data_IF_595787252752
#
_entry.id   IF_595787252752
#
_cell.length_a   1.000
_cell.length_b   1.000
_cell.length_c   1.000
_cell.angle_alpha   90.00
_cell.angle_beta   90.00
_cell.angle_gamma   90.00
#
_symmetry.space_group_name_H-M   'P 1'
#
loop_
_entity.id
_entity.type
_entity.pdbx_description
1 polymer ?
#
# COMPACT_ATOMS: atom_id res chain seq x y z
N UNK A 1 32.81 53.39 -9.43
CA UNK A 1 32.68 52.38 -8.48
C UNK A 1 33.48 50.81 -8.82
N UNK A 2 33.74 50.35 -7.79
CA UNK A 2 35.25 49.67 -7.97
C UNK A 2 34.55 48.25 -8.42
N UNK A 3 35.52 47.49 -9.21
CA UNK A 3 34.99 45.96 -10.02
C UNK A 3 34.64 45.20 -9.18
N UNK A 4 34.75 44.98 -7.76
CA UNK A 4 34.65 43.95 -6.60
C UNK A 4 33.40 44.46 -6.55
N UNK A 5 33.13 45.85 -5.98
CA UNK A 5 31.68 45.88 -5.23
C UNK A 5 30.31 45.90 -6.59
N UNK A 6 30.28 45.60 -8.04
CA UNK A 6 29.68 45.39 -8.61
C UNK A 6 29.62 43.89 -8.76
N UNK A 7 30.55 42.98 -8.95
CA UNK A 7 30.83 41.60 -9.07
C UNK A 7 29.65 41.02 -7.64
N UNK A 8 30.12 41.72 -6.25
CA UNK A 8 29.07 41.23 -5.17
C UNK A 8 27.72 41.40 -5.43
N UNK A 9 27.65 42.72 -5.76
CA UNK A 9 26.03 43.17 -6.10
C UNK A 9 24.95 41.89 -7.28
N UNK A 10 25.96 42.14 -8.06
CA UNK A 10 25.65 40.74 -9.74
C UNK A 10 25.35 39.14 -8.85
N UNK A 11 26.10 38.49 -7.65
CA UNK A 11 26.42 37.25 -7.59
C UNK A 11 25.03 37.65 -6.17
N UNK A 12 25.09 38.39 -5.59
CA UNK A 12 23.96 38.70 -4.87
C UNK A 12 22.23 38.79 -5.31
N UNK A 13 22.23 39.64 -6.63
CA UNK A 13 20.81 39.42 -7.22
C UNK A 13 20.81 37.95 -7.71
N UNK A 14 21.81 37.27 -8.29
CA UNK A 14 21.92 35.99 -9.37
C UNK A 14 21.65 35.43 -7.65
N UNK A 15 21.55 34.96 -6.84
CA UNK A 15 21.46 34.26 -5.35
C UNK A 15 20.04 34.35 -4.94
N UNK A 16 19.57 35.45 -5.16
CA UNK A 16 18.51 35.80 -4.83
C UNK A 16 17.40 35.81 -5.52
N UNK A 17 17.69 35.58 -6.94
CA UNK A 17 16.72 35.02 -7.87
C UNK A 17 16.61 33.59 -7.87
N UNK A 18 17.84 32.82 -7.79
CA UNK A 18 18.04 31.61 -7.75
C UNK A 18 17.21 30.64 -6.21
N UNK A 19 17.17 31.96 -5.10
CA UNK A 19 16.64 31.20 -3.88
C UNK A 19 14.74 31.67 -4.68
N UNK A 20 14.54 32.46 -4.89
CA UNK A 20 13.25 32.76 -4.86
C UNK A 20 12.50 31.66 -6.32
N UNK A 21 13.25 31.07 -6.74
CA UNK A 21 13.14 29.67 -7.95
C UNK A 21 12.83 29.00 -7.43
N UNK A 22 13.59 28.40 -6.14
CA UNK A 22 13.57 27.36 -5.38
C UNK A 22 12.36 27.30 -4.46
N UNK A 23 11.98 28.48 -3.31
CA UNK A 23 10.80 28.63 -2.61
C UNK A 23 9.41 28.62 -3.28
N UNK A 24 9.39 29.41 -4.68
CA UNK A 24 8.32 29.96 -5.55
C UNK A 24 7.86 28.71 -6.65
N UNK A 25 8.66 28.04 -7.02
CA UNK A 25 8.23 27.55 -8.20
C UNK A 25 8.90 26.06 -7.99
N UNK A 26 10.27 25.60 -7.98
CA UNK A 26 10.62 24.10 -7.42
C UNK A 26 10.39 23.46 -6.17
N UNK A 27 10.32 23.71 -4.92
CA UNK A 27 9.64 23.06 -3.79
C UNK A 27 8.43 22.43 -3.73
N UNK A 28 7.68 23.92 -3.84
CA UNK A 28 5.64 23.22 -4.43
C UNK A 28 5.52 22.53 -5.30
N UNK A 29 6.15 22.56 -6.23
CA UNK A 29 6.04 21.47 -7.60
C UNK A 29 6.33 19.84 -7.11
N UNK A 30 7.29 20.02 -6.65
CA UNK A 30 8.18 18.68 -6.08
C UNK A 30 6.93 18.16 -4.59
N UNK A 31 6.41 19.17 -4.11
CA UNK A 31 5.65 18.62 -3.12
C UNK A 31 4.61 18.13 -3.65
N UNK A 32 3.69 18.65 -4.82
CA UNK A 32 2.33 18.44 -5.22
C UNK A 32 2.62 17.41 -6.18
N UNK A 33 4.02 17.18 -6.75
CA UNK A 33 4.24 15.43 -7.01
C UNK A 33 4.21 14.57 -5.95
N UNK A 34 5.01 14.71 -4.88
CA UNK A 34 5.43 14.02 -3.90
C UNK A 34 3.70 13.26 -3.42
N UNK A 35 2.83 14.25 -3.15
CA UNK A 35 1.53 14.21 -2.16
C UNK A 35 0.68 13.57 -3.67
N UNK A 36 0.96 13.64 -4.85
CA UNK A 36 -0.05 12.45 -6.26
C UNK A 36 0.57 11.02 -6.29
N UNK A 37 2.06 11.21 -6.17
CA UNK A 37 2.28 9.91 -5.75
C UNK A 37 2.13 9.35 -4.62
N UNK A 38 1.75 10.00 -3.15
CA UNK A 38 1.69 9.31 -1.91
C UNK A 38 0.20 8.65 -2.43
N UNK A 39 -0.78 9.88 -3.23
CA UNK A 39 -1.97 9.03 -2.82
C UNK A 39 -2.22 7.70 -4.32
N UNK A 40 -1.87 7.76 -5.14
CA UNK A 40 -1.55 6.62 -5.89
C UNK A 40 -0.85 5.64 -5.13
N UNK A 41 -0.22 5.67 -4.49
CA UNK A 41 0.25 4.51 -3.46
C UNK A 41 -0.61 3.79 -2.36
N UNK A 42 -1.91 4.80 -2.49
CA UNK A 42 -3.36 4.04 -1.94
C UNK A 42 -3.96 3.61 -2.11
N UNK A 43 -3.91 3.60 -3.76
CA UNK A 43 -5.10 2.74 -4.59
C UNK A 43 -3.98 1.49 -5.14
N UNK A 44 -4.73 0.17 -4.93
CA UNK A 44 -4.14 -0.86 -5.50
C UNK A 44 -3.65 -0.89 -7.00
N UNK A 45 -4.49 -0.18 -8.21
CA UNK A 45 -4.79 0.23 -9.21
C UNK A 45 -2.94 0.55 -9.83
N UNK A 46 -2.63 1.27 -8.50
CA UNK A 46 -1.35 2.53 -8.98
C UNK A 46 -0.62 2.22 -8.16
N UNK A 47 -0.60 1.39 -7.17
CA UNK A 47 0.34 0.93 -6.16
C UNK A 47 1.55 0.37 -6.55
N UNK A 48 2.95 0.40 -6.67
CA UNK A 48 4.01 -0.30 -7.35
C UNK A 48 4.88 -1.14 -5.86
N UNK A 49 4.63 -2.57 -6.34
CA UNK A 49 4.80 -3.59 -5.32
C UNK A 49 6.67 -3.25 -4.94
N UNK A 50 7.06 -2.70 -5.18
CA UNK A 50 8.18 -2.78 -5.28
C UNK A 50 8.11 -2.08 -3.74
N UNK A 51 7.86 -1.15 -3.82
CA UNK A 51 7.86 0.08 -2.23
C UNK A 51 7.78 -0.87 -1.36
N UNK A 52 7.16 -2.19 -1.39
CA UNK A 52 7.17 -2.89 -0.17
C UNK A 52 7.97 -4.27 -0.36
N UNK A 53 8.46 -4.50 -1.13
CA UNK A 53 9.68 -5.48 -1.26
C UNK A 53 10.77 -5.48 0.00
N UNK A 54 11.04 -4.93 0.15
CA UNK A 54 11.67 -4.19 1.67
C UNK A 54 11.39 -4.52 2.64
N UNK A 55 10.51 -4.83 2.84
CA UNK A 55 9.34 -5.28 4.03
C UNK A 55 9.48 -6.84 3.89
N UNK A 56 9.77 -7.75 2.80
CA UNK A 56 9.81 -9.06 2.83
C UNK A 56 10.36 -9.78 4.26
N UNK A 57 9.76 -10.76 4.65
CA UNK A 57 10.49 -11.50 5.86
C UNK A 57 10.62 -13.36 6.04
N UNK A 58 10.59 -13.55 6.44
CA UNK A 58 10.57 -15.23 6.65
C UNK A 58 9.52 -15.99 7.62
N UNK A 59 9.42 -15.20 8.42
CA UNK A 59 8.26 -14.98 9.88
C UNK A 59 7.38 -13.77 10.21
N UNK A 60 6.32 -13.95 10.25
CA UNK A 60 5.31 -12.78 10.66
C UNK A 60 5.57 -12.18 11.85
N UNK A 61 6.28 -12.93 12.75
CA UNK A 61 6.29 -12.57 14.37
C UNK A 61 7.68 -11.88 14.04
N UNK A 62 8.45 -11.17 12.86
CA UNK A 62 8.81 -9.97 12.59
C UNK A 62 7.46 -8.65 12.85
N UNK A 63 7.21 -8.11 13.77
CA UNK A 63 5.83 -7.00 14.07
C UNK A 63 6.36 -5.80 13.35
N UNK A 64 8.09 -5.70 13.32
CA UNK A 64 8.31 -4.17 12.71
C UNK A 64 8.14 -4.52 11.02
N UNK A 65 8.94 -5.22 10.44
CA UNK A 65 8.63 -5.61 9.09
C UNK A 65 7.09 -5.91 8.92
N UNK A 66 6.71 -6.39 9.42
CA UNK A 66 4.92 -6.47 8.92
C UNK A 66 4.19 -5.25 9.02
N UNK A 67 4.20 -4.65 9.98
CA UNK A 67 3.47 -3.66 9.99
C UNK A 67 3.85 -2.10 9.29
N UNK A 68 5.50 -2.46 9.40
CA UNK A 68 5.77 -1.27 7.66
C UNK A 68 5.30 -1.58 6.55
N UNK A 69 5.00 -3.36 6.31
CA UNK A 69 4.21 -3.77 5.32
C UNK A 69 3.12 -3.11 5.32
N UNK A 70 2.36 -3.30 6.48
CA UNK A 70 0.59 -3.24 6.15
C UNK A 70 0.59 -1.19 6.24
N UNK A 71 2.14 -0.93 6.49
CA UNK A 71 1.47 0.56 6.51
C UNK A 71 1.90 1.11 5.20
N UNK A 72 2.49 0.02 4.17
CA UNK A 72 2.46 0.99 2.72
C UNK A 72 1.51 0.44 1.67
N UNK A 73 0.53 -0.77 2.12
CA UNK A 73 0.31 -1.85 1.29
C UNK A 73 -1.44 -0.45 1.11
N UNK A 74 -2.18 -0.67 0.03
CA UNK A 74 -3.75 -0.28 0.43
C UNK A 74 -4.73 -0.58 1.43
N UNK A 75 -5.46 0.59 1.41
CA UNK A 75 -5.97 0.59 2.86
C UNK A 75 -5.29 1.02 4.40
N UNK A 76 -4.24 1.25 3.96
CA UNK A 76 -3.61 2.12 5.57
C UNK A 76 -3.30 3.74 5.48
N UNK A 77 -4.65 4.60 5.07
CA UNK A 77 -5.39 5.33 5.54
C UNK A 77 -6.60 5.46 6.25
N UNK A 78 -6.91 3.87 6.15
CA UNK A 78 -8.27 3.88 7.37
C UNK A 78 -7.22 3.93 8.66
N UNK A 79 -7.83 4.64 9.73
CA UNK A 79 -6.99 4.00 10.93
C UNK A 79 -7.66 2.70 11.36
N UNK A 80 -6.52 2.14 12.14
CA UNK A 80 -6.55 0.69 12.57
C UNK A 80 -5.30 0.18 13.24
N UNK A 81 -5.54 -0.34 14.02
CA UNK A 81 -4.24 -1.08 14.58
C UNK A 81 -4.21 -2.60 14.17
N UNK A 82 -3.47 -2.80 14.81
CA UNK A 82 -2.87 -4.67 14.24
C UNK A 82 -2.49 -5.61 15.53
N UNK A 83 -2.64 -6.56 15.16
CA UNK A 83 -2.83 -8.00 16.42
C UNK A 83 -2.59 -8.76 15.40
N UNK A 84 -1.45 -9.40 16.37
CA UNK A 84 -0.74 -10.98 15.82
C UNK A 84 -1.27 -12.44 16.41
N UNK A 85 -1.30 -13.37 16.10
CA UNK A 85 -1.87 -14.64 16.52
C UNK A 85 -0.57 -15.74 16.13
N UNK A 86 0.57 -15.53 16.61
CA UNK A 86 1.41 -16.32 16.61
C UNK A 86 1.08 -17.82 16.23
N UNK A 87 0.25 -18.59 16.71
CA UNK A 87 0.02 -19.82 16.93
C UNK A 87 -1.06 -20.25 15.94
N UNK A 88 -1.49 -19.62 15.45
CA UNK A 88 -2.50 -19.48 13.97
C UNK A 88 -1.96 -18.85 12.96
N UNK A 89 -0.40 -18.23 12.83
CA UNK A 89 0.36 -17.35 12.02
C UNK A 89 -0.84 -16.98 11.66
N UNK A 90 -1.76 -16.01 12.27
CA UNK A 90 -2.62 -14.91 12.17
C UNK A 90 -2.33 -13.31 12.57
N UNK A 91 -2.43 -12.59 10.94
CA UNK A 91 -2.08 -10.93 11.23
C UNK A 91 -3.73 -10.46 10.99
N UNK A 92 -4.41 -9.80 12.48
CA UNK A 92 -5.32 -8.90 12.13
C UNK A 92 -5.17 -7.67 11.85
N UNK A 93 -5.73 -6.91 11.48
CA UNK A 93 -6.05 -5.38 11.33
C UNK A 93 -7.06 -4.83 11.77
N UNK A 94 -7.12 -4.11 12.82
CA UNK A 94 -8.89 -3.77 13.26
C UNK A 94 -9.08 -2.77 12.93
N UNK A 95 -9.91 -2.48 12.23
CA UNK A 95 -10.28 -0.73 11.75
C UNK A 95 -11.35 -0.12 12.62
N UNK A 96 -11.38 1.23 12.72
CA UNK A 96 -12.18 1.85 13.46
C UNK A 96 -13.53 2.05 12.65
N UNK A 97 -13.16 2.59 11.66
CA UNK A 97 -14.43 2.66 10.73
C UNK A 97 -15.19 1.65 10.11
N UNK A 98 -16.20 1.66 10.42
CA UNK A 98 -17.31 0.61 9.32
C UNK A 98 -16.85 0.49 7.94
N UNK A 99 -16.85 -1.12 7.49
CA UNK A 99 -16.44 -1.61 6.30
C UNK A 99 -17.85 -0.81 5.07
N UNK A 100 -19.08 -0.53 6.01
CA UNK A 100 -20.01 0.21 5.00
C UNK A 100 -19.54 1.52 4.42
N UNK A 101 -18.83 2.38 5.59
CA UNK A 101 -18.26 3.82 5.21
C UNK A 101 -17.31 3.57 3.87
N UNK A 102 -16.46 2.50 3.41
CA UNK A 102 -15.61 2.37 2.48
C UNK A 102 -16.39 2.07 1.36
N UNK A 103 -15.61 3.15 -0.09
CA UNK A 103 -16.12 2.44 -1.44
C UNK A 103 -16.08 0.92 -1.47
N UNK A 104 -17.22 0.05 -2.21
CA UNK A 104 -17.23 -1.76 -2.51
C UNK A 104 -15.92 -1.72 -2.64
N UNK A 105 -15.78 -1.37 -3.95
CA UNK A 105 -15.17 -1.74 -5.07
C UNK A 105 -13.81 -1.99 -4.75
N UNK A 106 -13.38 -0.32 -3.98
CA UNK A 106 -11.95 0.16 -3.69
C UNK A 106 -11.36 -1.08 -2.45
N UNK A 107 -12.94 -1.01 -1.55
CA UNK A 107 -12.50 -1.95 -0.18
C UNK A 107 -12.00 -3.70 -1.08
N UNK A 108 -12.99 -4.29 -1.85
CA UNK A 108 -12.84 -5.57 -2.61
C UNK A 108 -11.86 -5.34 -3.09
N UNK A 109 -10.87 -4.70 -4.01
CA UNK A 109 -9.71 -4.40 -4.92
C UNK A 109 -8.79 -4.21 -3.84
N UNK A 110 -8.64 -3.65 -2.76
CA UNK A 110 -7.16 -3.85 -1.88
C UNK A 110 -7.21 -4.48 -0.70
N UNK A 111 -8.23 -5.53 -0.16
CA UNK A 111 -8.40 -6.62 0.48
C UNK A 111 -7.69 -7.66 -0.37
N UNK A 112 -8.01 -7.60 -1.49
CA UNK A 112 -7.45 -8.89 -2.45
C UNK A 112 -5.88 -8.50 -2.47
N UNK A 113 -5.48 -7.55 -3.20
CA UNK A 113 -4.40 -6.85 -3.18
C UNK A 113 -3.55 -6.90 -2.25
N UNK A 114 -3.74 -6.12 -1.01
CA UNK A 114 -3.20 -6.32 0.06
C UNK A 114 -2.62 -7.97 0.81
N UNK A 115 -3.71 -8.71 0.81
CA UNK A 115 -3.94 -10.32 1.03
C UNK A 115 -2.72 -10.76 0.37
N UNK A 116 -2.84 -10.82 -0.95
CA UNK A 116 -1.78 -11.58 -1.89
C UNK A 116 -0.39 -10.75 -1.70
N UNK A 117 -0.34 -9.63 -1.67
CA UNK A 117 1.16 -9.35 -1.27
C UNK A 117 1.17 -9.48 0.24
N UNK A 118 0.84 -9.20 1.48
CA UNK A 118 1.09 -10.01 2.16
C UNK A 118 1.84 -11.26 2.48
N UNK A 119 1.08 -12.56 1.87
CA UNK A 119 1.20 -13.86 1.74
C UNK A 119 2.77 -14.68 0.78
N UNK A 120 2.92 -13.60 -0.29
CA UNK A 120 4.04 -13.44 -1.03
C UNK A 120 5.21 -12.70 -0.22
N UNK A 121 4.90 -12.03 0.55
CA UNK A 121 6.17 -11.23 1.35
C UNK A 121 6.65 -11.81 2.67
N UNK A 122 5.45 -12.40 3.48
CA UNK A 122 5.87 -13.27 4.58
C UNK A 122 5.43 -14.74 4.36
N UNK A 123 6.36 -15.25 4.63
CA UNK A 123 6.82 -16.93 4.28
C UNK A 123 5.56 -17.90 4.88
N UNK A 124 5.48 -17.39 6.34
CA UNK A 124 4.77 -18.61 7.20
C UNK A 124 3.29 -17.54 7.71
N UNK A 125 3.43 -16.43 7.00
CA UNK A 125 1.92 -15.77 7.37
C UNK A 125 0.95 -16.58 6.50
N UNK A 126 -0.33 -17.66 7.41
CA UNK A 126 -1.45 -18.14 6.94
C UNK A 126 -2.54 -17.81 6.36
N UNK A 127 -3.04 -16.43 7.57
CA UNK A 127 -4.04 -16.33 7.50
C UNK A 127 -4.36 -14.45 7.55
N UNK A 128 -4.74 -13.50 6.80
CA UNK A 128 -4.83 -12.02 7.22
C UNK A 128 -6.60 -12.07 7.68
N UNK A 129 -6.34 -11.33 9.05
CA UNK A 129 -8.24 -10.89 9.01
C UNK A 129 -8.26 -9.22 9.25
N UNK A 130 -9.68 -8.93 8.32
CA UNK A 130 -9.30 -7.42 8.59
C UNK A 130 -11.01 -7.06 9.45
N UNK A 131 -10.65 -6.56 10.13
CA UNK A 131 -11.67 -6.47 11.42
C UNK A 131 -12.57 -4.84 11.54
N UNK A 132 -13.33 -4.97 10.50
CA UNK A 132 -14.44 -3.96 10.93
C UNK A 132 -15.38 -3.48 11.93
N UNK A 133 -15.57 -2.87 12.36
CA UNK A 133 -16.74 -3.07 13.57
C UNK A 133 -18.05 -3.58 13.17
N UNK A 134 -18.32 -3.75 11.76
CA UNK A 134 -19.38 -4.28 11.37
C UNK A 134 -19.30 -5.47 10.34
N UNK A 135 -17.96 -5.74 10.59
CA UNK A 135 -17.47 -7.00 9.59
C UNK A 135 -16.09 -7.67 9.34
N UNK A 136 -16.18 -9.13 9.30
CA UNK A 136 -14.72 -9.55 9.67
C UNK A 136 -14.49 -9.96 8.06
N UNK A 137 -13.18 -9.84 7.72
CA UNK A 137 -12.95 -10.28 6.35
C UNK A 137 -11.84 -10.96 6.28
N UNK A 138 -11.73 -12.39 6.08
CA UNK A 138 -10.57 -13.35 6.30
C UNK A 138 -10.11 -13.89 5.02
N UNK A 139 -8.86 -13.65 4.67
CA UNK A 139 -8.27 -14.59 3.78
C UNK A 139 -7.45 -15.43 3.91
N UNK A 140 -7.04 -17.05 3.56
CA UNK A 140 -6.06 -17.65 3.94
C UNK A 140 -5.32 -17.86 2.73
N UNK A 141 -4.19 -18.18 2.73
CA UNK A 141 -2.77 -18.40 2.15
C UNK A 141 -3.45 -19.73 1.04
N UNK A 142 -3.31 -20.68 1.86
CA UNK A 142 -3.82 -21.61 0.64
C UNK A 142 -5.17 -21.48 -0.72
N UNK A 143 -6.04 -20.53 -0.11
CA UNK A 143 -6.86 -20.01 -0.99
C UNK A 143 -6.52 -18.98 -2.17
N UNK A 144 -5.31 -17.81 -1.77
CA UNK A 144 -4.49 -17.49 -2.46
C UNK A 144 -3.55 -18.46 -3.59
N UNK A 145 -2.90 -19.05 -3.04
CA UNK A 145 -2.07 -20.43 -3.94
C UNK A 145 -2.61 -20.92 -4.69
N UNK A 146 -4.13 -21.48 -4.98
CA UNK A 146 -5.01 -22.59 -5.07
C UNK A 146 -5.31 -21.10 -6.51
N UNK A 147 -5.58 -20.42 -6.54
CA UNK A 147 -5.67 -18.95 -7.58
C UNK A 147 -4.37 -18.59 -7.94
N UNK A 148 -3.58 -18.23 -7.35
CA UNK A 148 -2.45 -17.61 -8.36
C UNK A 148 -1.56 -18.46 -8.63
N UNK A 149 -1.26 -19.72 -7.65
CA UNK A 149 -0.31 -20.94 -7.80
C UNK A 149 1.09 -20.29 -6.62
N UNK A 150 2.14 -20.60 -6.53
CA UNK A 150 3.05 -20.23 -6.07
C UNK A 150 2.91 -18.38 -5.88
N UNK A 151 3.35 -17.91 -4.53
CA UNK A 151 3.23 -16.70 -3.97
C UNK A 151 4.41 -15.46 -4.74
N UNK A 152 5.55 -16.38 -4.50
CA UNK A 152 6.98 -15.58 -3.93
C UNK A 152 7.30 -14.60 -5.71
N UNK A 153 7.01 -15.77 -6.97
CA UNK A 153 7.47 -15.29 -7.73
C UNK A 153 6.29 -14.24 -8.41
N UNK A 154 5.28 -13.93 -7.91
CA UNK A 154 4.49 -12.94 -7.89
C UNK A 154 5.28 -11.15 -7.77
N UNK A 155 5.93 -11.98 -6.71
CA UNK A 155 6.75 -10.14 -6.41
C UNK A 155 7.56 -9.24 -7.75
N UNK A 156 7.49 -10.25 -8.76
CA UNK A 156 7.93 -9.62 -9.86
C UNK A 156 7.49 -8.50 -10.56
N UNK A 157 7.48 -7.16 -10.47
CA UNK A 157 6.47 -6.39 -10.84
C UNK A 157 6.03 -6.30 -12.27
N UNK A 158 6.45 -6.94 -13.43
CA UNK A 158 5.45 -7.35 -14.23
C UNK A 158 4.68 -8.36 -14.21
N UNK A 159 4.68 -9.44 -13.43
CA UNK A 159 3.71 -10.43 -13.22
C UNK A 159 2.79 -9.84 -12.13
N UNK A 160 3.23 -9.16 -11.20
CA UNK A 160 2.40 -8.75 -9.76
C UNK A 160 1.09 -7.63 -10.96
N UNK A 161 1.82 -7.14 -12.06
CA UNK A 161 1.06 -5.94 -12.54
C UNK A 161 -0.02 -6.87 -13.48
N UNK A 162 0.45 -7.99 -13.97
CA UNK A 162 -0.39 -8.47 -14.93
C UNK A 162 -1.03 -9.50 -14.51
N UNK A 163 -0.74 -10.12 -13.21
CA UNK A 163 -1.62 -11.54 -12.89
C UNK A 163 -2.52 -11.08 -11.64
N UNK A 164 -2.18 -9.89 -10.81
CA UNK A 164 -2.85 -9.29 -9.58
C UNK A 164 -3.74 -8.17 -9.94
N UNK A 165 -2.29 -6.82 -10.03
CA UNK A 165 -3.09 -5.61 -10.45
C UNK A 165 -3.89 -5.31 -11.64
N UNK A 166 -3.39 -5.94 -12.29
CA UNK A 166 -4.36 -5.10 -13.71
C UNK A 166 -5.55 -5.94 -14.02
N UNK A 167 -5.45 -7.09 -13.61
CA UNK A 167 -7.41 -7.54 -13.64
C UNK A 167 -8.29 -7.15 -12.71
N UNK A 168 -7.64 -6.43 -11.71
CA UNK A 168 -8.58 -5.58 -10.40
C UNK A 168 -9.43 -4.82 -11.15
N UNK A 169 -8.70 -3.82 -12.12
CA UNK A 169 -9.55 -2.68 -12.89
C UNK A 169 -10.95 -3.12 -13.29
N UNK A 170 -11.39 -4.56 -13.91
CA UNK A 170 -12.31 -4.78 -13.54
C UNK A 170 -13.29 -5.39 -12.47
N UNK A 171 -14.75 -4.44 -12.21
CA UNK A 171 -14.96 -4.25 -10.99
C UNK A 171 -15.77 -6.17 -11.33
N UNK A 172 -16.25 -6.70 -12.61
CA UNK A 172 -16.87 -7.96 -12.01
C UNK A 172 -15.87 -8.82 -11.59
N UNK A 173 -14.96 -8.89 -12.47
CA UNK A 173 -13.60 -9.41 -11.81
C UNK A 173 -13.07 -9.08 -10.66
N UNK A 174 -13.38 -8.29 -10.04
CA UNK A 174 -12.48 -8.12 -8.84
C UNK A 174 -13.86 -8.52 -7.47
N UNK A 175 -15.14 -8.22 -7.69
CA UNK A 175 -15.97 -8.98 -7.17
C UNK A 175 -16.20 -10.25 -7.09
N UNK A 176 -16.09 -10.88 -8.19
CA UNK A 176 -15.76 -12.32 -8.54
C UNK A 176 -15.21 -12.71 -7.65
N UNK A 177 -13.43 -12.44 -7.97
CA UNK A 177 -12.89 -12.65 -7.22
C UNK A 177 -12.49 -12.57 -5.32
N UNK A 178 -13.18 -11.65 -5.13
CA UNK A 178 -13.80 -11.01 -3.71
C UNK A 178 -14.30 -12.58 -2.78
N UNK A 179 -15.27 -12.64 -3.75
CA UNK A 179 -16.14 -13.67 -2.92
C UNK A 179 -15.52 -15.52 -3.04
N UNK A 180 -14.38 -15.40 -3.86
CA UNK A 180 -13.54 -16.71 -4.28
C UNK A 180 -12.78 -16.72 -2.99
N UNK A 181 -11.68 -15.47 -2.68
CA UNK A 181 -11.06 -15.75 -1.56
C UNK A 181 -11.12 -15.08 -0.67
N UNK A 182 -12.37 -14.40 -0.16
CA UNK A 182 -12.50 -13.46 0.89
C UNK A 182 -13.65 -14.36 1.46
N UNK A 183 -13.98 -14.94 3.18
CA UNK A 183 -15.05 -15.01 3.68
C UNK A 183 -15.16 -13.79 4.78
N UNK A 184 -16.30 -13.33 4.24
CA UNK A 184 -16.80 -12.61 5.51
C UNK A 184 -18.12 -13.06 6.32
N UNK A 185 -17.70 -12.18 7.68
CA UNK A 185 -18.80 -12.03 8.40
C UNK A 185 -18.94 -11.15 9.15
N UNK A 186 -20.32 -11.39 9.83
CA UNK A 186 -20.77 -9.85 10.16
C UNK A 186 -20.56 -9.94 11.32
N UNK A 187 -19.97 -8.79 12.27
CA UNK A 187 -19.85 -8.55 13.46
C UNK A 187 -21.11 -8.22 14.28
N UNK A 188 -22.23 -9.29 14.73
CA UNK A 188 -23.38 -8.73 15.43
C UNK A 188 -23.23 -7.64 17.30
#
# INVERSE_FOLDING_TARGET
MNRLTGTLLTLLTVAIALFLYMELAYIPEQEAQRERYAAEQLDPLTHHIEEVLPYRHKYMGNASNLFQLFGHLPLQDLRHTFQLYPEELTAELIYEAPAAEVEQVAMQRSLIYTSVAAFALIDNLEQVRYRFPDHIYTVDRPTAEDRYGPLEPLLNPERWHTEVQAPLRDEAYAGARFHELIRSESTR
#
